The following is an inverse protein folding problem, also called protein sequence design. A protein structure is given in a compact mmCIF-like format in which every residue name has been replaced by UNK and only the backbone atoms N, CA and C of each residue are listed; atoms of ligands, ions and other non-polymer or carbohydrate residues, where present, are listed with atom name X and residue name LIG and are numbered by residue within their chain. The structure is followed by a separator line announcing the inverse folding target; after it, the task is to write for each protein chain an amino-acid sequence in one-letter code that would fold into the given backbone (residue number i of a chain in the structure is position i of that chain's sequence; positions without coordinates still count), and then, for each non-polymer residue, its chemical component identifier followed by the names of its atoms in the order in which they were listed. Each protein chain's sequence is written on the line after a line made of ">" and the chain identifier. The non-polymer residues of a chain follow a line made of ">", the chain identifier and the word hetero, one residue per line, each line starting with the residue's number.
data_IF_876810535942
#
_entry.id   IF_876810535942
#
_cell.length_a   1.000
_cell.length_b   1.000
_cell.length_c   1.000
_cell.angle_alpha   90.00
_cell.angle_beta   90.00
_cell.angle_gamma   90.00
#
_symmetry.space_group_name_H-M   'P 1'
#
loop_
_entity.id
_entity.type
_entity.pdbx_description
1 polymer ?
#
# COMPACT_ATOMS: atom_id res chain seq x y z
N UNK A 1 1.24 2.99 -18.32
CA UNK A 1 0.17 3.15 -19.35
C UNK A 1 0.15 3.98 -19.80
N UNK A 2 0.34 5.23 -20.82
CA UNK A 2 0.22 6.45 -21.23
C UNK A 2 -0.87 6.97 -20.85
N UNK A 3 -1.36 8.12 -20.77
CA UNK A 3 -2.57 8.62 -20.30
C UNK A 3 -3.85 7.53 -18.93
N UNK A 4 -3.07 6.69 -18.71
CA UNK A 4 -4.02 6.08 -17.79
C UNK A 4 -4.25 6.45 -16.78
N UNK A 5 -5.24 6.19 -15.99
CA UNK A 5 -6.29 6.75 -14.61
C UNK A 5 -5.22 6.83 -13.73
N UNK A 6 -3.64 7.06 -13.80
CA UNK A 6 -3.06 7.15 -12.37
C UNK A 6 -2.54 8.56 -12.95
N UNK A 7 -2.80 9.48 -11.81
CA UNK A 7 -2.62 10.47 -12.33
C UNK A 7 -1.85 11.37 -11.09
N UNK A 8 -0.28 11.79 -11.31
CA UNK A 8 0.51 11.79 -10.45
C UNK A 8 0.12 13.08 -9.17
N UNK A 9 -0.68 13.67 -9.60
CA UNK A 9 -0.91 14.67 -8.56
C UNK A 9 -2.47 14.01 -7.79
N UNK A 10 -3.06 13.01 -7.92
CA UNK A 10 -3.72 11.96 -6.96
C UNK A 10 -3.33 10.75 -6.58
N UNK A 11 -2.46 9.91 -7.21
CA UNK A 11 -2.10 8.56 -6.96
C UNK A 11 -0.27 8.59 -7.30
N UNK A 12 -0.11 7.95 -6.11
CA UNK A 12 1.91 7.57 -6.35
C UNK A 12 1.91 5.84 -6.29
N UNK A 13 1.30 5.70 -7.79
CA UNK A 13 2.02 4.29 -7.89
C UNK A 13 3.46 4.05 -7.77
N UNK A 14 4.02 4.19 -8.12
CA UNK A 14 5.39 3.52 -8.22
C UNK A 14 6.05 4.36 -6.77
N UNK A 15 5.40 4.62 -6.40
CA UNK A 15 6.05 5.28 -4.59
C UNK A 15 5.84 4.28 -4.07
N UNK A 16 4.23 4.07 -4.18
CA UNK A 16 3.45 2.84 -3.15
C UNK A 16 5.13 1.43 -3.52
N UNK A 17 4.90 1.21 -4.50
CA UNK A 17 5.14 -0.34 -5.17
C UNK A 17 6.77 0.03 -4.76
N UNK A 18 7.16 0.86 -4.83
CA UNK A 18 8.88 0.75 -4.30
C UNK A 18 8.74 1.26 -2.68
N UNK A 19 7.94 1.18 -2.40
CA UNK A 19 7.97 1.14 -1.04
C UNK A 19 8.15 -0.02 -0.39
N UNK A 20 6.73 -0.61 -1.20
CA UNK A 20 6.66 -2.01 -0.37
C UNK A 20 7.52 -2.59 -1.02
N UNK A 21 8.46 -3.01 -2.02
CA UNK A 21 9.40 -3.48 -2.14
C UNK A 21 10.75 -3.75 -0.90
N UNK A 22 10.91 -2.03 -0.68
CA UNK A 22 11.85 -1.96 0.47
C UNK A 22 11.16 -2.25 1.66
N UNK A 23 10.00 -2.61 2.11
CA UNK A 23 9.53 -3.15 3.17
C UNK A 23 9.23 -4.88 3.26
N UNK A 24 10.08 -5.09 2.01
CA UNK A 24 10.10 -6.83 1.87
C UNK A 24 8.71 -7.38 1.62
N UNK A 25 7.87 -5.99 1.21
CA UNK A 25 6.61 -7.26 1.07
C UNK A 25 6.79 -7.15 -0.81
N UNK A 26 6.77 -8.62 -1.55
CA UNK A 26 7.43 -9.37 -2.88
C UNK A 26 5.68 -9.80 -3.54
N UNK A 27 5.75 -10.40 -2.48
CA UNK A 27 4.85 -11.69 -3.05
C UNK A 27 3.33 -10.79 -4.12
N UNK A 28 3.21 -11.28 -4.83
CA UNK A 28 2.31 -10.47 -6.08
C UNK A 28 0.72 -10.67 -5.64
N UNK A 29 0.78 -11.54 -4.93
CA UNK A 29 -0.85 -11.61 -4.35
C UNK A 29 -0.89 -10.39 -2.94
N UNK A 30 -0.13 -10.88 -2.37
CA UNK A 30 -0.12 -9.21 -1.38
C UNK A 30 0.00 -7.85 -2.10
N UNK A 31 1.03 -7.50 -3.08
CA UNK A 31 1.30 -6.82 -3.67
C UNK A 31 -0.30 -5.81 -4.43
N UNK A 32 -1.04 -6.98 -5.19
CA UNK A 32 -2.01 -6.49 -5.78
C UNK A 32 -3.55 -6.36 -4.65
N UNK A 33 -3.44 -7.04 -3.64
CA UNK A 33 -4.35 -6.68 -2.45
C UNK A 33 -3.95 -5.46 -1.87
N UNK A 34 -2.86 -4.85 -1.75
CA UNK A 34 -3.04 -3.51 -1.25
C UNK A 34 -2.78 -2.81 -1.96
N UNK A 35 -2.66 -2.76 -3.49
CA UNK A 35 -2.79 -1.91 -4.25
C UNK A 35 -4.30 -1.32 -4.68
N UNK A 36 -5.02 -2.75 -4.34
CA UNK A 36 -6.48 -2.74 -4.35
C UNK A 36 -7.07 -1.93 -3.45
N UNK A 37 -6.27 -2.04 -2.24
CA UNK A 37 -7.01 -1.52 -1.08
C UNK A 37 -6.97 -0.01 -0.84
N UNK A 38 -5.32 0.23 -1.13
CA UNK A 38 -5.32 1.90 -1.40
C UNK A 38 -5.70 2.10 -2.38
N UNK A 39 -6.28 1.54 -3.40
CA UNK A 39 -6.77 3.01 -4.29
C UNK A 39 -5.50 3.33 -5.51
N UNK A 40 -4.66 2.03 -5.68
CA UNK A 40 -3.35 2.14 -5.99
C UNK A 40 -2.46 3.33 -5.54
N UNK A 41 -2.49 3.19 -4.66
CA UNK A 41 -1.43 4.49 -3.95
C UNK A 41 -1.93 6.09 -3.77
N UNK A 42 -3.22 5.61 -4.12
CA UNK A 42 -3.84 7.35 -4.31
C UNK A 42 -3.72 8.12 -2.62
N UNK A 43 -3.62 9.26 -3.04
CA UNK A 43 -3.05 10.27 -2.07
C UNK A 43 -4.13 10.58 -0.93
N UNK A 44 -3.88 11.03 0.26
CA UNK A 44 -4.15 11.04 1.02
C UNK A 44 -5.16 9.62 1.29
N UNK A 45 -5.19 8.43 0.96
CA UNK A 45 -5.73 7.06 1.54
C UNK A 45 -4.34 6.55 3.00
N UNK A 46 -5.23 6.11 3.43
CA UNK A 46 -4.85 5.18 5.27
C UNK A 46 -3.57 4.33 4.83
N UNK A 47 -3.45 4.01 3.36
CA UNK A 47 -2.03 3.02 3.45
C UNK A 47 -0.59 3.99 3.44
N UNK A 48 -1.09 5.10 3.05
CA UNK A 48 -0.02 6.36 3.37
C UNK A 48 0.21 6.14 5.22
N UNK A 49 -0.47 6.23 5.87
CA UNK A 49 -0.41 7.00 7.38
C UNK A 49 -0.06 5.36 7.83
N UNK A 50 -0.18 4.26 7.80
CA UNK A 50 -0.30 2.66 8.02
C UNK A 50 1.63 2.93 8.20
N UNK A 51 1.95 3.37 6.92
CA UNK A 51 3.47 2.89 6.34
C UNK A 51 4.35 3.79 7.27
N UNK A 52 4.01 5.12 7.20
CA UNK A 52 4.48 5.97 8.38
C UNK A 52 4.52 5.67 9.87
N UNK A 53 3.42 5.64 10.06
CA UNK A 53 3.15 4.76 11.42
C UNK A 53 3.73 3.54 12.37
N UNK A 54 4.14 2.86 11.36
CA UNK A 54 3.96 1.38 12.01
C UNK A 54 5.32 0.91 11.88
N UNK A 55 5.69 0.17 13.20
CA UNK A 55 7.26 -0.01 13.36
C UNK A 55 7.33 -1.45 12.93
N UNK A 56 7.99 -1.09 11.43
CA UNK A 56 7.97 -2.35 10.74
C UNK A 56 8.80 -3.91 10.84
N UNK A 57 10.05 -3.16 11.64
CA UNK A 57 11.30 -3.69 11.99
C UNK A 57 10.34 -4.73 13.32
N UNK A 58 9.61 -5.05 14.30
CA UNK A 58 8.56 -5.81 14.74
C UNK A 58 7.72 -6.62 14.33
N UNK A 59 7.57 -6.73 13.17
CA UNK A 59 6.33 -7.44 12.36
C UNK A 59 7.00 -8.40 11.11
N UNK A 60 6.98 -9.67 11.43
CA UNK A 60 7.38 -10.82 10.75
C UNK A 60 6.59 -10.63 9.20
N UNK A 61 5.15 -10.89 8.87
CA UNK A 61 4.13 -10.91 8.13
C UNK A 61 3.92 -9.70 7.72
N UNK A 62 4.99 -8.41 6.71
CA UNK A 62 4.44 -7.49 6.69
C UNK A 62 3.14 -6.86 5.67
N UNK A 63 3.35 -8.18 4.50
CA UNK A 63 2.06 -7.36 3.21
C UNK A 63 1.05 -7.78 4.13
N UNK A 64 1.07 -9.25 5.05
CA UNK A 64 -0.45 -9.84 5.54
C UNK A 64 -0.80 -8.29 6.89
N UNK A 65 -0.01 -8.47 7.37
CA UNK A 65 -0.24 -7.31 8.30
C UNK A 65 -0.94 -5.68 7.69
N UNK A 66 -0.70 -5.56 6.96
CA UNK A 66 -0.45 -4.20 5.98
C UNK A 66 -2.27 -4.63 5.18
N UNK A 67 -2.47 -5.39 4.74
CA UNK A 67 -3.63 -6.09 4.03
C UNK A 67 -4.64 -6.13 5.11
N UNK A 68 -4.27 -6.49 6.27
CA UNK A 68 -5.32 -6.60 7.37
C UNK A 68 -6.08 -5.47 7.75
N UNK A 69 -4.51 -4.30 8.23
CA UNK A 69 -4.88 -3.09 8.73
C UNK A 69 -5.63 -2.07 7.44
N UNK A 70 -5.56 -2.46 6.10
CA UNK A 70 -5.89 -1.65 5.33
C UNK A 70 -7.53 -2.62 4.90
N UNK A 71 -8.34 -3.35 5.12
CA UNK A 71 -9.50 -4.37 5.55
C UNK A 71 -9.99 -3.60 6.67
N UNK A 72 -9.25 -3.39 8.06
CA UNK A 72 -9.92 -2.63 8.59
C UNK A 72 -10.03 -1.36 9.07
N UNK A 73 -9.20 -0.89 8.71
CA UNK A 73 -9.78 0.72 7.55
C UNK A 73 -11.08 0.87 7.31
N UNK A 74 -11.15 0.11 5.88
CA UNK A 74 -11.79 0.49 4.96
C UNK A 74 -13.59 -0.31 5.48
N UNK A 75 -13.26 -0.94 6.36
CA UNK A 75 -14.83 -1.65 7.18
C UNK A 75 -15.48 -0.56 7.68
N UNK A 76 -15.44 0.32 8.07
CA UNK A 76 -15.90 1.30 9.16
C UNK A 76 -17.04 0.90 9.61
#
# INVERSE_FOLDING_TARGET
>A
IPGYAFNTMTHNYPGLTDTLKRLGITEAGEVNAILRLSDYGRKGTRVWQLIANTCWSDIGAKGRYLIAALNKAKRK
#
